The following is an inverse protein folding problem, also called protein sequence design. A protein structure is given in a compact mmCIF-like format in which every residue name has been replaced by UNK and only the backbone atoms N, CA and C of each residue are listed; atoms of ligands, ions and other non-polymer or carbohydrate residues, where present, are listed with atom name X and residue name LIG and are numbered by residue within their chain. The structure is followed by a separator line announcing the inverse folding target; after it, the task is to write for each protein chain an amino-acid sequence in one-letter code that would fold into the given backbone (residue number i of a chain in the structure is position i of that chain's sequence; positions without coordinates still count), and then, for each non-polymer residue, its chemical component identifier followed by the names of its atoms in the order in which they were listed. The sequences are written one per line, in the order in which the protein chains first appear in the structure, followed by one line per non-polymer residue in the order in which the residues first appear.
data_IF_461789592870
#
_entry.id   IF_461789592870
#
_cell.length_a   1.000
_cell.length_b   1.000
_cell.length_c   1.000
_cell.angle_alpha   90.00
_cell.angle_beta   90.00
_cell.angle_gamma   90.00
#
_symmetry.space_group_name_H-M   'P 1'
#
loop_
_entity.id
_entity.type
_entity.pdbx_description
1 polymer ?
#
# COMPACT_ATOMS: atom_id res chain seq x y z
N UNK A 1 1.82 1.80 5.01
CA UNK A 1 2.14 2.46 4.66
C UNK A 1 1.62 2.56 2.99
N UNK A 2 0.85 3.92 2.51
CA UNK A 2 0.81 4.46 1.29
C UNK A 2 1.87 4.99 0.58
N UNK A 3 2.11 4.53 -0.76
CA UNK A 3 2.64 5.19 -1.94
C UNK A 3 2.05 6.14 -2.66
N UNK A 4 1.50 7.46 -2.98
CA UNK A 4 0.62 7.99 -3.76
C UNK A 4 1.67 8.75 -4.92
N UNK A 5 1.26 8.50 -5.38
CA UNK A 5 1.36 9.74 -6.98
C UNK A 5 0.88 10.68 -6.62
N UNK A 6 1.08 11.49 -7.13
CA UNK A 6 1.09 13.08 -6.77
C UNK A 6 -0.37 13.85 -7.53
N UNK A 7 -1.39 13.98 -6.90
CA UNK A 7 -2.35 14.57 -6.72
C UNK A 7 -1.42 15.99 -5.96
N UNK A 8 0.00 15.22 -5.54
CA UNK A 8 0.59 16.30 -4.81
C UNK A 8 1.81 17.43 -6.01
N UNK A 9 1.88 17.14 -6.69
CA UNK A 9 1.92 17.64 -8.38
C UNK A 9 1.68 19.10 -8.27
N UNK A 10 0.34 18.96 -8.09
CA UNK A 10 0.16 20.71 -7.75
C UNK A 10 0.70 21.51 -6.65
N UNK A 11 0.42 20.53 -6.04
CA UNK A 11 0.55 21.11 -4.27
C UNK A 11 2.27 21.71 -4.25
N UNK A 12 2.64 20.46 -4.43
CA UNK A 12 4.06 20.32 -3.73
C UNK A 12 5.48 20.39 -5.08
N UNK A 13 4.95 20.98 -6.56
CA UNK A 13 5.85 20.67 -7.40
C UNK A 13 6.27 19.35 -7.75
N UNK A 14 5.94 17.95 -7.71
CA UNK A 14 7.00 17.23 -7.60
C UNK A 14 5.88 16.08 -8.83
N UNK A 15 6.88 16.40 -9.97
CA UNK A 15 6.40 15.42 -10.98
C UNK A 15 6.89 14.26 -11.21
N UNK A 16 6.46 12.91 -11.68
CA UNK A 16 6.19 11.63 -11.58
C UNK A 16 6.75 10.85 -10.45
N UNK A 17 6.94 11.68 -9.18
CA UNK A 17 7.56 10.96 -8.04
C UNK A 17 5.98 10.34 -7.18
N UNK A 18 7.12 9.37 -6.95
CA UNK A 18 6.46 8.83 -5.34
C UNK A 18 6.22 8.97 -4.12
N UNK A 19 5.53 9.60 -3.17
CA UNK A 19 5.69 10.57 -1.71
C UNK A 19 5.33 9.06 -1.43
N UNK A 20 6.00 9.10 -0.63
CA UNK A 20 5.27 8.27 1.05
C UNK A 20 5.03 8.87 1.61
N UNK A 21 3.16 8.50 1.64
CA UNK A 21 2.26 9.39 2.39
C UNK A 21 1.68 8.45 3.92
N UNK A 22 1.87 7.98 4.85
CA UNK A 22 1.61 6.69 5.48
C UNK A 22 0.21 7.05 6.25
N UNK A 23 -0.71 6.42 6.08
CA UNK A 23 -2.05 5.98 5.99
C UNK A 23 -2.68 7.14 4.86
N UNK A 24 -2.41 7.40 3.95
CA UNK A 24 -2.99 8.59 2.74
C UNK A 24 -3.57 10.23 3.79
N UNK A 25 -2.99 9.98 4.86
CA UNK A 25 -3.01 11.31 5.49
C UNK A 25 -1.81 12.71 5.69
N UNK A 26 -2.35 13.63 4.44
CA UNK A 26 -1.24 14.25 3.74
C UNK A 26 -1.40 15.68 4.91
N UNK A 27 -2.20 15.47 5.78
CA UNK A 27 -2.71 17.11 6.78
C UNK A 27 -2.65 16.33 7.96
N UNK A 28 -2.00 15.49 8.57
CA UNK A 28 -2.05 15.25 10.10
C UNK A 28 -1.56 15.93 10.70
N UNK A 29 -1.69 16.30 12.01
CA UNK A 29 -1.07 17.33 12.82
C UNK A 29 -1.18 16.85 14.15
N UNK A 30 -1.21 15.12 14.23
CA UNK A 30 -0.59 14.76 15.41
C UNK A 30 -0.14 13.09 15.14
N UNK A 31 1.08 12.63 16.13
CA UNK A 31 1.79 11.51 16.50
C UNK A 31 1.25 10.11 14.94
N UNK A 32 2.53 10.26 14.10
CA UNK A 32 1.96 9.02 13.26
C UNK A 32 1.65 7.45 14.01
N UNK A 33 2.06 7.49 15.35
CA UNK A 33 1.59 6.10 15.98
C UNK A 33 0.28 6.15 16.05
N UNK A 34 -0.59 7.60 16.05
CA UNK A 34 -2.17 7.05 16.96
C UNK A 34 -2.68 6.76 15.37
N UNK A 35 -2.41 7.00 13.92
CA UNK A 35 -2.92 6.46 12.70
C UNK A 35 -2.40 4.48 13.15
N UNK A 36 -1.36 4.70 13.29
CA UNK A 36 -0.99 3.05 13.44
C UNK A 36 -2.41 2.65 14.04
N UNK A 37 -2.25 3.16 15.38
CA UNK A 37 -3.15 2.27 16.60
C UNK A 37 -4.64 2.45 16.16
N UNK A 38 -5.11 3.23 15.43
CA UNK A 38 -6.57 3.53 14.88
C UNK A 38 -6.27 2.26 14.09
N UNK A 39 -5.51 2.25 13.03
CA UNK A 39 -5.80 0.72 12.10
C UNK A 39 -5.85 -0.30 12.60
N UNK A 40 -4.83 -0.36 13.62
CA UNK A 40 -5.23 -1.65 14.63
C UNK A 40 -6.24 -2.01 14.88
N UNK A 41 -6.86 -0.87 15.82
CA UNK A 41 -7.97 -1.95 16.56
C UNK A 41 -9.68 -1.82 15.31
N UNK A 42 -9.46 -1.16 13.78
CA UNK A 42 -10.05 -1.95 12.66
C UNK A 42 -9.44 -3.24 12.47
N UNK A 43 -8.46 -3.71 12.47
CA UNK A 43 -8.50 -5.36 11.93
C UNK A 43 -9.02 -5.66 13.25
N UNK A 44 -8.43 -5.11 14.28
CA UNK A 44 -9.18 -6.05 15.58
C UNK A 44 -10.63 -6.39 15.93
N UNK A 45 -11.12 -4.97 15.38
CA UNK A 45 -12.53 -5.53 15.30
C UNK A 45 -13.70 -5.91 14.00
N UNK A 46 -12.45 -6.77 13.22
CA UNK A 46 -13.02 -7.65 12.36
C UNK A 46 -13.31 -7.04 10.73
N UNK A 47 -12.71 -5.58 10.82
CA UNK A 47 -13.23 -4.56 9.41
C UNK A 47 -11.97 -5.23 8.54
N UNK A 48 -12.51 -5.24 7.30
CA UNK A 48 -11.86 -5.65 6.27
C UNK A 48 -11.25 -3.98 5.29
N UNK A 49 -10.02 -4.38 5.15
CA UNK A 49 -9.33 -3.19 4.64
C UNK A 49 -8.77 -3.42 3.24
N UNK A 50 -9.28 -2.71 2.44
CA UNK A 50 -8.75 -2.54 0.54
C UNK A 50 -8.09 -1.22 0.27
N UNK A 51 -7.29 -1.82 -0.67
CA UNK A 51 -6.96 -0.28 -1.62
C UNK A 51 -7.47 -0.58 -2.97
N UNK A 52 -7.75 0.57 -3.40
CA UNK A 52 -8.19 0.65 -4.47
C UNK A 52 -7.14 1.51 -5.67
N UNK A 53 -7.07 1.47 -6.92
CA UNK A 53 -6.74 1.95 -7.84
C UNK A 53 -7.40 2.68 -8.71
N UNK A 54 -7.60 4.01 -8.85
CA UNK A 54 -8.68 4.62 -9.55
C UNK A 54 -7.92 5.38 -10.02
N UNK A 55 -6.26 5.29 -10.77
CA UNK A 55 -5.82 6.15 -11.70
C UNK A 55 -5.08 5.46 -12.52
N UNK A 56 -4.01 4.86 -12.77
CA UNK A 56 -3.80 4.12 -13.64
C UNK A 56 -2.82 2.48 -13.55
N UNK A 57 -2.86 1.96 -14.26
CA UNK A 57 -2.71 0.25 -13.96
C UNK A 57 -1.32 -0.03 -15.57
N UNK A 58 -0.27 -0.44 -14.88
CA UNK A 58 0.43 -0.60 -16.24
C UNK A 58 0.37 0.40 -17.76
N UNK A 59 0.15 1.49 -17.61
CA UNK A 59 -0.11 2.54 -18.51
C UNK A 59 -1.92 2.83 -19.10
N UNK A 60 -2.38 1.52 -18.36
CA UNK A 60 -4.08 2.01 -18.96
C UNK A 60 -4.50 2.22 -17.75
N UNK A 61 -5.70 3.63 -18.08
CA UNK A 61 -6.38 4.45 -17.14
C UNK A 61 -7.42 2.78 -16.65
N UNK A 62 -7.53 3.66 -15.42
CA UNK A 62 -8.58 2.70 -14.74
C UNK A 62 -9.51 3.59 -14.52
N UNK A 63 -10.96 2.87 -15.14
CA UNK A 63 -12.25 3.73 -15.33
C UNK A 63 -12.97 4.07 -14.05
N UNK A 64 -13.83 5.08 -14.19
CA UNK A 64 -14.69 5.10 -12.97
C UNK A 64 -15.91 3.95 -12.91
N UNK A 65 -16.26 3.25 -14.34
CA UNK A 65 -16.75 2.08 -14.17
C UNK A 65 -16.61 1.24 -13.50
N UNK A 66 -15.18 0.74 -14.09
CA UNK A 66 -14.50 -0.27 -13.29
C UNK A 66 -14.18 0.03 -11.66
N UNK A 67 -13.96 1.25 -11.17
CA UNK A 67 -13.50 0.87 -9.99
C UNK A 67 -14.82 0.85 -9.35
N UNK A 68 -16.25 1.63 -10.15
CA UNK A 68 -17.29 1.24 -9.39
C UNK A 68 -17.87 -0.38 -8.70
N UNK A 69 -17.90 -0.96 -10.34
CA UNK A 69 -18.38 -1.98 -10.44
C UNK A 69 -17.29 -3.25 -9.43
N UNK A 70 -15.68 -2.66 -9.08
CA UNK A 70 -14.72 -3.63 -8.42
C UNK A 70 -15.18 -3.11 -6.61
N UNK A 71 -16.30 -2.23 -6.55
CA UNK A 71 -16.59 -1.70 -5.03
C UNK A 71 -17.68 -2.25 -4.54
N UNK A 72 -18.26 -2.55 -5.74
CA UNK A 72 -19.69 -3.43 -5.86
C UNK A 72 -19.50 -5.00 -5.65
N UNK A 73 -18.17 -5.64 -6.45
CA UNK A 73 -17.94 -7.35 -6.20
C UNK A 73 -17.94 -7.52 -4.57
N UNK A 74 -16.78 -6.28 -3.99
CA UNK A 74 -16.29 -6.25 -2.48
C UNK A 74 -17.36 -6.04 -1.86
N UNK A 75 -18.79 -5.32 -1.81
CA UNK A 75 -19.54 -5.30 -0.62
C UNK A 75 -20.88 -6.73 -0.74
N UNK A 76 -20.75 -6.69 -2.25
CA UNK A 76 -21.84 -7.86 -2.46
C UNK A 76 -21.15 -9.32 -2.08
N UNK A 77 -19.73 -9.06 -1.85
CA UNK A 77 -19.18 -10.92 -1.14
C UNK A 77 -18.77 -11.20 -2.22
N UNK A 78 -19.25 -11.21 -3.53
CA UNK A 78 -18.43 -11.38 -5.26
C UNK A 78 -17.31 -11.75 -5.36
N UNK A 79 -16.54 -10.78 -4.98
CA UNK A 79 -15.09 -10.60 -4.96
C UNK A 79 -13.95 -11.61 -4.89
N UNK A 80 -13.38 -12.07 -6.07
CA UNK A 80 -12.59 -13.35 -5.95
C UNK A 80 -11.15 -13.42 -5.62
N UNK A 81 -10.67 -12.88 -4.65
CA UNK A 81 -9.20 -12.42 -3.87
C UNK A 81 -8.65 -13.83 -4.23
N UNK A 82 -7.45 -13.48 -4.83
CA UNK A 82 -6.22 -14.37 -5.51
C UNK A 82 -5.01 -13.96 -4.50
N UNK A 83 -3.82 -14.81 -4.16
CA UNK A 83 -2.90 -14.46 -3.26
C UNK A 83 -1.62 -13.61 -4.73
N UNK A 84 -1.38 -12.27 -3.98
CA UNK A 84 -0.41 -11.35 -4.53
C UNK A 84 1.00 -11.99 -4.87
N UNK A 85 0.98 -12.48 -5.79
CA UNK A 85 2.80 -13.31 -5.62
C UNK A 85 2.82 -14.13 -4.59
N UNK A 86 4.36 -14.27 -4.12
CA UNK A 86 4.83 -14.43 -3.04
C UNK A 86 4.59 -13.96 -2.19
N UNK A 87 3.95 -12.78 -1.83
CA UNK A 87 3.67 -12.11 -0.63
C UNK A 87 2.77 -12.25 0.25
N UNK A 88 3.15 -13.46 1.46
CA UNK A 88 2.26 -13.82 2.43
C UNK A 88 1.24 -12.88 2.85
N UNK A 89 0.03 -13.12 3.06
CA UNK A 89 -1.17 -12.22 3.53
C UNK A 89 -1.50 -10.39 2.14
N UNK A 90 -1.10 -11.29 1.28
CA UNK A 90 -1.83 -9.63 0.24
C UNK A 90 -2.24 -10.62 -0.80
N UNK A 91 -3.26 -9.84 -0.85
CA UNK A 91 -4.38 -10.53 -1.60
C UNK A 91 -4.57 -9.22 -3.09
N UNK A 92 -5.01 -9.81 -4.34
CA UNK A 92 -5.48 -8.75 -5.28
C UNK A 92 -7.21 -9.55 -5.77
N UNK A 93 -7.50 -8.80 -6.44
CA UNK A 93 -8.68 -9.07 -7.02
C UNK A 93 -8.08 -8.76 -8.71
N UNK A 94 -8.45 -10.08 -8.89
CA UNK A 94 -8.50 -10.24 -10.77
C UNK A 94 -9.23 -9.65 -11.05
N UNK A 95 -9.31 -8.89 -12.34
CA UNK A 95 -10.21 -7.90 -12.96
C UNK A 95 -9.69 -7.90 -14.39
N UNK A 96 -10.98 -8.00 -15.35
CA UNK A 96 -10.99 -8.83 -16.73
C UNK A 96 -10.27 -7.31 -17.82
N UNK A 97 -9.03 -7.42 -18.06
CA UNK A 97 -8.35 -6.66 -18.64
C UNK A 97 -7.18 -5.94 -18.07
N UNK A 98 -7.54 -6.06 -16.43
CA UNK A 98 -5.91 -6.05 -15.57
C UNK A 98 -5.27 -6.86 -15.23
N UNK A 99 -4.59 -8.05 -15.46
CA UNK A 99 -4.46 -9.26 -15.00
C UNK A 99 -3.34 -8.93 -13.90
N UNK A 100 -2.66 -9.55 -12.69
CA UNK A 100 -1.78 -9.29 -12.10
C UNK A 100 -0.09 -9.30 -12.92
N UNK A 101 0.42 -8.57 -12.78
CA UNK A 101 1.86 -8.54 -13.57
C UNK A 101 2.70 -10.09 -13.20
N UNK A 102 3.26 -10.31 -13.96
CA UNK A 102 4.06 -11.42 -13.96
C UNK A 102 5.12 -11.08 -12.93
N UNK A 103 5.56 -11.90 -11.81
CA UNK A 103 6.47 -12.13 -10.87
C UNK A 103 7.96 -12.44 -11.22
N UNK A 104 7.75 -12.13 -12.36
CA UNK A 104 9.37 -12.16 -12.73
C UNK A 104 10.95 -11.38 -11.60
N UNK A 105 12.05 -11.42 -12.35
CA UNK A 105 12.97 -10.86 -11.20
C UNK A 105 12.69 -9.11 -11.31
N UNK A 106 12.22 -8.35 -12.41
CA UNK A 106 12.62 -7.19 -12.59
C UNK A 106 11.28 -6.68 -11.90
N UNK A 107 10.11 -7.44 -11.82
CA UNK A 107 9.18 -6.83 -10.94
C UNK A 107 9.33 -7.15 -9.79
N UNK A 108 9.42 -8.43 -9.17
CA UNK A 108 10.49 -8.68 -7.73
C UNK A 108 11.54 -7.42 -7.47
N UNK A 109 12.60 -7.35 -8.37
CA UNK A 109 13.49 -6.05 -7.63
C UNK A 109 12.74 -4.37 -7.54
N UNK A 110 11.76 -4.10 -8.32
CA UNK A 110 10.93 -3.03 -8.60
C UNK A 110 9.98 -3.13 -7.21
N UNK A 111 9.21 -3.83 -6.59
CA UNK A 111 8.62 -4.58 -5.69
C UNK A 111 9.65 -3.77 -4.13
N UNK A 112 10.85 -5.16 -4.40
CA UNK A 112 11.50 -4.79 -3.83
C UNK A 112 12.25 -3.53 -2.98
N UNK A 113 12.60 -2.55 -4.47
CA UNK A 113 12.63 -1.19 -3.74
C UNK A 113 12.07 -0.34 -3.43
N UNK A 114 10.51 -0.76 -3.41
CA UNK A 114 10.02 0.47 -3.18
C UNK A 114 9.67 -0.03 -1.39
N UNK A 115 9.97 -1.05 -1.41
CA UNK A 115 9.64 -1.62 0.36
C UNK A 115 10.63 -0.98 1.22
N UNK A 116 11.72 -1.34 0.33
CA UNK A 116 12.84 -0.63 1.07
C UNK A 116 13.35 0.68 1.78
N UNK A 117 12.78 1.20 0.64
CA UNK A 117 12.48 2.94 0.77
C UNK A 117 11.01 3.03 1.61
N UNK A 118 10.33 2.35 1.63
CA UNK A 118 9.16 2.61 2.99
C UNK A 118 9.62 2.02 4.37
N UNK A 119 10.52 1.03 4.38
CA UNK A 119 11.45 0.83 5.21
C UNK A 119 12.36 1.24 5.66
N UNK A 120 13.08 1.98 5.29
CA UNK A 120 14.08 2.98 5.40
C UNK A 120 13.46 4.48 5.89
N UNK A 121 12.59 4.46 5.30
CA UNK A 121 11.04 6.19 5.83
C UNK A 121 11.34 5.36 7.60
N UNK A 122 10.91 4.43 7.96
CA UNK A 122 10.30 4.22 8.93
C UNK A 122 11.23 3.49 10.18
N UNK A 123 12.47 3.46 9.31
CA UNK A 123 13.90 3.23 10.80
C UNK A 123 14.29 4.89 11.09
N UNK A 124 14.31 5.58 10.01
CA UNK A 124 14.44 6.94 10.40
C UNK A 124 13.87 7.63 11.07
N UNK A 125 12.45 7.23 10.17
CA UNK A 125 11.07 8.05 11.36
C UNK A 125 11.50 8.06 12.85
N UNK A 126 11.52 6.82 13.39
CA UNK A 126 11.70 5.93 14.74
C UNK A 126 13.01 6.67 15.21
N UNK A 127 13.84 6.71 14.16
CA UNK A 127 15.63 7.32 15.45
C UNK A 127 14.99 8.58 15.69
N UNK A 128 14.63 9.49 14.38
CA UNK A 128 13.97 10.86 14.76
C UNK A 128 12.99 11.17 15.57
N UNK A 129 12.32 10.16 16.03
CA UNK A 129 10.76 10.11 16.86
C UNK A 129 11.19 9.52 18.39
N UNK A 130 11.95 9.37 18.55
CA UNK A 130 11.48 8.06 19.58
C UNK A 130 10.61 8.19 20.31
N UNK A 131 10.20 8.99 20.95
CA UNK A 131 8.87 8.88 21.82
C UNK A 131 7.53 8.50 21.14
N UNK A 132 7.68 8.53 20.09
CA UNK A 132 6.32 8.60 19.49
C UNK A 132 6.76 7.35 17.93
N UNK A 133 7.69 6.79 17.88
CA UNK A 133 8.16 5.44 17.30
C UNK A 133 7.02 4.48 17.11
N UNK A 134 7.03 4.01 16.05
CA UNK A 134 5.94 2.96 15.94
C UNK A 134 6.27 1.73 16.10
N UNK A 135 5.79 0.65 16.41
CA UNK A 135 5.92 -0.28 17.44
C UNK A 135 6.89 -1.14 16.34
N UNK A 136 7.48 -2.27 16.85
CA UNK A 136 8.66 -3.36 15.98
C UNK A 136 7.40 -4.13 15.07
N UNK A 137 6.87 -4.39 15.48
CA UNK A 137 5.23 -5.39 14.20
C UNK A 137 5.00 -4.16 12.90
N UNK A 138 5.24 -2.77 13.21
CA UNK A 138 5.15 -1.95 11.60
C UNK A 138 6.16 -2.52 10.57
N UNK A 139 7.67 -2.56 11.40
CA UNK A 139 8.62 -2.58 10.57
C UNK A 139 9.16 -4.13 10.77
N UNK A 140 8.89 -4.87 11.47
CA UNK A 140 8.71 -6.92 11.30
C UNK A 140 7.89 -6.60 9.93
N UNK A 141 6.85 -6.41 9.55
CA UNK A 141 6.10 -6.59 8.64
C UNK A 141 6.63 -6.36 7.34
N UNK A 142 7.27 -4.77 7.35
CA UNK A 142 7.76 -4.68 5.82
C UNK A 142 8.97 -5.75 5.40
N UNK A 143 10.02 -6.32 6.74
CA UNK A 143 11.20 -6.84 6.43
C UNK A 143 10.62 -8.43 6.10
N UNK A 144 9.29 -9.15 6.44
CA UNK A 144 8.63 -10.02 5.84
C UNK A 144 8.56 -10.01 4.55
N UNK A 145 7.79 -8.83 4.07
CA UNK A 145 7.22 -8.58 2.65
C UNK A 145 8.85 -9.04 1.68
N UNK A 146 9.94 -8.30 2.05
CA UNK A 146 11.03 -8.23 1.69
C UNK A 146 11.62 -9.83 1.34
N UNK A 147 11.67 -10.79 2.77
CA UNK A 147 12.06 -11.98 2.86
C UNK A 147 11.03 -12.62 1.41
N UNK A 148 9.90 -12.57 1.72
CA UNK A 148 9.04 -13.27 0.60
C UNK A 148 9.28 -12.99 -0.64
N UNK A 149 9.52 -11.72 -1.30
CA UNK A 149 10.46 -11.17 -2.16
C UNK A 149 11.90 -12.06 -2.59
N UNK A 150 12.48 -12.21 -2.09
CA UNK A 150 13.47 -13.35 -2.23
C UNK A 150 13.04 -14.86 -2.34
N UNK A 151 12.03 -15.52 -2.01
CA UNK A 151 11.75 -16.92 -2.43
C UNK A 151 11.42 -16.85 -4.06
#
# INVERSE_FOLDING_TARGET
LMTKRSNAENVLGLHDELVIEPYANPFRVYPLVEDYRKFCRLFESGVSCYIINTGSYMGKTVSKEISLDVIEQVVDGTADFKPFGPIVGFDYLEYEGYPLPNFDKAYKKLIRERMQIRLNFLLAFNQKYPQTALPVGAISRLEKVLQDLES
#
